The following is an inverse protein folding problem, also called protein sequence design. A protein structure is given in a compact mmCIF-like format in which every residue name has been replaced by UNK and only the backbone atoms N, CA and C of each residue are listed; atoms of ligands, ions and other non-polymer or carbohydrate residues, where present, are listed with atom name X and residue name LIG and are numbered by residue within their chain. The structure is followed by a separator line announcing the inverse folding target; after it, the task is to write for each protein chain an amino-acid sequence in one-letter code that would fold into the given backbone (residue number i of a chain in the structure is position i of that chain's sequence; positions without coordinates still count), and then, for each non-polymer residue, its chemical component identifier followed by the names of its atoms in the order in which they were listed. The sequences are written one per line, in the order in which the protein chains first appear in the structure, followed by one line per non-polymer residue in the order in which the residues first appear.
data_IF_922965083953
#
_entry.id   IF_922965083953
#
_cell.length_a   1.000
_cell.length_b   1.000
_cell.length_c   1.000
_cell.angle_alpha   90.00
_cell.angle_beta   90.00
_cell.angle_gamma   90.00
#
_symmetry.space_group_name_H-M   'P 1'
#
loop_
_entity.id
_entity.type
_entity.pdbx_description
1 polymer ?
#
# COMPACT_ATOMS: atom_id res chain seq x y z
N UNK A 1 6.57 -36.36 -13.58
CA UNK A 1 7.20 -35.22 -13.40
C UNK A 1 6.73 -34.23 -12.62
N UNK A 2 8.02 -33.91 -11.97
CA UNK A 2 7.58 -33.34 -10.63
C UNK A 2 6.69 -31.58 -10.84
N UNK A 3 5.69 -31.50 -10.27
CA UNK A 3 4.66 -30.27 -9.88
C UNK A 3 5.93 -29.17 -9.34
N UNK A 4 5.83 -27.85 -10.13
CA UNK A 4 6.69 -27.14 -9.98
C UNK A 4 5.85 -26.08 -8.58
N UNK A 5 5.79 -26.79 -7.43
CA UNK A 5 5.45 -25.82 -6.36
C UNK A 5 5.92 -24.48 -6.23
N UNK A 6 5.03 -23.55 -7.30
CA UNK A 6 5.40 -22.15 -6.75
C UNK A 6 5.17 -21.53 -5.76
N UNK A 7 6.02 -21.31 -4.91
CA UNK A 7 6.00 -20.48 -3.38
C UNK A 7 5.66 -19.23 -3.28
N UNK A 8 4.96 -18.28 -2.55
CA UNK A 8 4.82 -17.51 -2.59
C UNK A 8 5.49 -16.70 -1.65
N UNK A 9 6.30 -16.10 -2.44
CA UNK A 9 7.40 -15.11 -1.93
C UNK A 9 7.13 -13.35 -1.10
N UNK A 10 6.01 -12.88 -1.73
CA UNK A 10 4.87 -11.48 -0.90
C UNK A 10 3.82 -11.17 -1.63
N UNK A 11 2.77 -10.80 -1.27
CA UNK A 11 2.24 -10.74 -1.78
C UNK A 11 1.23 -8.91 -1.61
N UNK A 12 0.56 -8.38 -2.41
CA UNK A 12 -0.67 -6.95 -2.27
C UNK A 12 -1.82 -7.59 -2.56
N UNK A 13 -2.90 -7.17 -2.34
CA UNK A 13 -3.96 -7.51 -2.75
C UNK A 13 -4.23 -5.87 -3.21
N UNK A 14 -4.60 -5.83 -4.65
CA UNK A 14 -5.16 -4.11 -4.94
C UNK A 14 -6.76 -4.12 -5.33
N UNK A 15 -7.69 -3.20 -4.96
CA UNK A 15 -8.97 -2.88 -5.33
C UNK A 15 -9.43 -1.96 -5.59
N UNK A 16 -10.21 -1.74 -6.69
CA UNK A 16 -10.83 -0.41 -6.95
C UNK A 16 -11.52 0.44 -5.74
N UNK A 17 -11.55 1.28 -5.39
CA UNK A 17 -12.50 1.96 -4.18
C UNK A 17 -13.84 2.42 -4.32
N UNK A 18 -14.22 2.26 -6.25
CA UNK A 18 -15.27 2.45 -6.66
C UNK A 18 -16.13 1.22 -6.40
N UNK A 19 -15.82 0.07 -5.95
CA UNK A 19 -16.54 -1.02 -5.62
C UNK A 19 -16.26 -1.10 -4.28
N UNK A 20 -16.70 -2.92 -3.25
CA UNK A 20 -15.86 -3.06 -2.24
C UNK A 20 -14.71 -2.98 -1.53
N UNK A 21 -14.39 -2.67 -0.66
CA UNK A 21 -12.92 -2.51 0.41
C UNK A 21 -13.48 -2.16 1.37
N UNK A 22 -11.79 -2.97 2.14
CA UNK A 22 -11.83 -3.11 3.39
C UNK A 22 -11.72 -1.87 4.30
N UNK A 23 -11.03 -0.55 3.99
CA UNK A 23 -11.37 0.53 4.77
C UNK A 23 -12.75 1.27 4.86
N UNK A 24 -13.76 1.15 4.16
CA UNK A 24 -14.88 1.66 4.15
C UNK A 24 -15.82 0.82 4.89
N UNK A 25 -15.52 -0.70 4.18
CA UNK A 25 -17.03 -1.47 4.82
C UNK A 25 -16.72 -2.44 5.96
N UNK A 26 -14.99 -2.64 6.76
CA UNK A 26 -14.75 -3.46 7.51
C UNK A 26 -14.11 -2.22 8.96
N UNK A 27 -13.74 -1.00 8.23
CA UNK A 27 -12.63 -0.08 9.22
C UNK A 27 -13.29 1.39 9.33
N UNK A 28 -14.58 2.05 8.71
CA UNK A 28 -14.84 2.70 8.77
C UNK A 28 -14.34 3.85 9.86
N UNK A 29 -14.25 3.37 10.88
CA UNK A 29 -13.63 4.20 11.80
C UNK A 29 -12.48 5.07 11.93
N UNK A 30 -11.09 4.57 10.99
CA UNK A 30 -10.02 4.60 10.57
C UNK A 30 -10.69 6.13 9.93
N UNK A 31 -11.46 6.32 8.89
CA UNK A 31 -11.14 7.82 8.41
C UNK A 31 -11.77 8.55 9.15
N UNK A 32 -12.40 8.64 10.13
CA UNK A 32 -12.52 9.89 11.49
C UNK A 32 -13.28 11.06 11.25
N UNK A 33 -14.76 10.50 10.60
CA UNK A 33 -15.80 10.83 10.19
C UNK A 33 -15.47 11.74 8.67
N UNK A 34 -14.75 11.27 7.82
CA UNK A 34 -13.82 11.80 6.13
C UNK A 34 -15.15 10.90 5.62
N UNK A 35 -15.53 11.37 4.58
CA UNK A 35 -15.93 10.61 3.37
C UNK A 35 -14.63 9.34 2.67
N UNK A 36 -14.99 8.06 2.64
CA UNK A 36 -14.55 6.84 2.50
C UNK A 36 -14.41 7.35 1.06
N UNK A 37 -13.06 7.06 0.49
CA UNK A 37 -12.93 7.41 -0.98
C UNK A 37 -13.27 6.32 -1.92
N UNK A 38 -13.80 6.91 -2.98
CA UNK A 38 -14.34 6.06 -3.89
C UNK A 38 -14.41 6.94 -5.38
N UNK A 39 -13.06 6.78 -6.16
CA UNK A 39 -12.40 7.06 -7.29
C UNK A 39 -11.93 6.31 -8.38
N UNK A 40 -12.04 6.45 -9.93
CA UNK A 40 -11.44 5.13 -10.37
C UNK A 40 -9.62 5.55 -10.75
N UNK A 41 -9.09 6.67 -9.89
CA UNK A 41 -7.94 6.52 -9.86
C UNK A 41 -7.06 6.14 -8.37
N UNK A 42 -7.74 5.90 -7.41
CA UNK A 42 -7.67 5.61 -6.22
C UNK A 42 -8.39 4.32 -5.64
N UNK A 43 -7.16 3.15 -5.21
CA UNK A 43 -7.23 2.10 -5.57
C UNK A 43 -6.82 1.60 -3.82
N UNK A 44 -7.49 0.56 -2.73
CA UNK A 44 -7.18 -0.42 -1.35
C UNK A 44 -5.96 -0.92 -2.11
N UNK A 45 -5.02 -0.83 -1.26
CA UNK A 45 -3.86 -1.88 -0.99
C UNK A 45 -3.97 -2.86 0.35
N UNK A 46 -4.35 -4.02 0.51
CA UNK A 46 -4.27 -4.70 1.19
C UNK A 46 -3.58 -5.82 1.67
N UNK A 47 -3.97 -6.73 2.67
CA UNK A 47 -2.88 -8.27 2.58
C UNK A 47 -1.83 -8.47 2.31
N UNK A 48 -1.09 -7.61 2.90
CA UNK A 48 0.66 -7.38 3.49
C UNK A 48 0.87 -8.56 3.82
N UNK A 49 1.53 -9.26 2.97
CA UNK A 49 2.27 -10.75 3.29
C UNK A 49 3.29 -10.67 2.54
N UNK A 50 4.35 -11.73 3.56
CA UNK A 50 5.78 -11.56 3.08
C UNK A 50 5.97 -13.32 3.72
N UNK A 51 6.84 -13.87 3.16
CA UNK A 51 7.08 -15.50 3.59
C UNK A 51 8.32 -15.49 4.61
N UNK A 52 7.82 -16.07 5.95
CA UNK A 52 8.91 -15.53 7.22
C UNK A 52 10.42 -17.09 6.85
N UNK A 53 10.06 -17.47 6.07
CA UNK A 53 11.64 -17.99 5.21
C UNK A 53 12.90 -17.41 4.67
N UNK A 54 12.09 -16.64 3.98
CA UNK A 54 13.35 -15.63 3.01
C UNK A 54 12.87 -13.86 3.73
N UNK A 55 12.45 -13.79 4.46
CA UNK A 55 12.74 -12.52 5.16
C UNK A 55 13.27 -12.53 6.34
N UNK A 56 15.04 -11.87 6.54
CA UNK A 56 15.36 -11.84 7.32
C UNK A 56 14.58 -10.73 8.22
N UNK A 57 13.67 -11.51 9.16
CA UNK A 57 12.81 -10.75 9.63
C UNK A 57 12.62 -10.32 10.84
N UNK A 58 14.85 -10.50 11.41
CA UNK A 58 15.36 -10.70 12.68
C UNK A 58 15.19 -9.32 13.06
N UNK A 59 15.27 -7.96 12.58
CA UNK A 59 15.75 -6.88 11.84
C UNK A 59 14.43 -5.81 11.40
N UNK A 60 13.22 -5.97 11.17
CA UNK A 60 12.03 -5.79 11.26
C UNK A 60 12.14 -4.62 9.90
N UNK A 61 13.01 -5.17 8.84
CA UNK A 61 13.24 -4.18 7.78
C UNK A 61 12.32 -4.44 6.71
N UNK A 62 12.09 -3.29 5.70
CA UNK A 62 11.28 -3.20 4.22
C UNK A 62 12.55 -4.59 3.34
N UNK A 63 12.60 -5.53 3.67
CA UNK A 63 13.31 -6.47 2.80
C UNK A 63 13.30 -6.51 1.07
N UNK A 64 14.43 -6.71 0.63
CA UNK A 64 14.33 -6.52 -0.79
C UNK A 64 13.40 -6.76 -1.46
N UNK A 65 12.53 -8.16 -1.20
CA UNK A 65 11.43 -8.64 -1.49
C UNK A 65 10.34 -7.28 -1.41
N UNK A 66 10.04 -6.95 -0.23
CA UNK A 66 9.31 -6.14 -0.10
C UNK A 66 9.09 -4.60 -0.81
N UNK A 67 10.73 -4.28 -0.90
CA UNK A 67 10.73 -3.00 -1.98
C UNK A 67 10.17 -3.07 -3.05
N UNK A 68 10.86 -4.63 -3.45
CA UNK A 68 9.96 -4.73 -5.51
C UNK A 68 9.24 -4.96 -5.53
N UNK A 69 8.22 -5.33 -4.33
CA UNK A 69 6.59 -5.87 -4.49
C UNK A 69 6.15 -4.36 -4.63
N UNK A 70 6.70 -2.99 -3.72
CA UNK A 70 6.08 -1.94 -3.64
C UNK A 70 6.66 -1.28 -5.09
N UNK A 71 7.67 -1.48 -5.72
CA UNK A 71 8.15 -0.97 -7.08
C UNK A 71 7.05 -1.51 -8.30
N UNK A 72 6.85 -2.92 -8.44
CA UNK A 72 5.70 -3.66 -8.91
C UNK A 72 4.13 -2.83 -8.68
N UNK A 73 3.92 -2.58 -7.14
CA UNK A 73 2.52 -1.77 -7.02
C UNK A 73 2.86 -0.45 -7.75
N UNK A 74 3.51 0.12 -7.61
CA UNK A 74 3.95 1.81 -8.21
C UNK A 74 3.86 1.28 -9.90
N UNK A 75 4.70 0.64 -10.45
CA UNK A 75 4.52 0.43 -11.83
C UNK A 75 3.43 0.39 -12.19
N UNK A 76 2.65 -0.91 -11.30
CA UNK A 76 0.81 -1.15 -11.87
C UNK A 76 -0.11 -0.08 -11.81
N UNK A 77 0.61 1.06 -11.25
CA UNK A 77 -0.62 2.05 -10.74
C UNK A 77 -0.28 3.10 -12.10
N UNK A 78 1.16 3.58 -12.04
CA UNK A 78 1.71 4.32 -13.56
C UNK A 78 0.56 3.96 -14.63
N UNK A 79 1.33 2.81 -15.00
CA UNK A 79 0.27 2.05 -16.04
C UNK A 79 -1.56 2.25 -15.99
N UNK A 80 -1.90 2.50 -15.05
CA UNK A 80 -3.65 1.84 -15.05
C UNK A 80 -4.04 3.24 -14.38
N UNK A 81 -3.09 4.72 -14.22
CA UNK A 81 -3.58 5.84 -13.80
C UNK A 81 -4.19 5.70 -12.45
N UNK A 82 -3.61 4.99 -12.06
CA UNK A 82 -3.62 5.27 -10.04
C UNK A 82 -2.86 6.26 -9.77
N UNK A 83 -3.86 6.93 -8.95
CA UNK A 83 -2.81 8.43 -8.67
C UNK A 83 -2.51 7.80 -6.89
N UNK A 84 -3.21 7.35 -6.42
CA UNK A 84 -3.25 7.30 -4.63
C UNK A 84 -4.02 5.60 -4.76
N UNK A 85 -2.72 4.98 -3.57
CA UNK A 85 -3.21 4.01 -2.46
C UNK A 85 -4.03 4.32 -1.14
N UNK A 86 -5.07 3.35 -0.80
CA UNK A 86 -5.54 3.67 0.61
C UNK A 86 -4.87 2.25 1.55
N UNK A 87 -4.67 2.39 2.41
CA UNK A 87 -4.67 0.61 3.45
C UNK A 87 -4.42 1.24 5.05
N UNK A 88 -5.06 0.11 5.03
CA UNK A 88 -5.45 -0.14 6.86
C UNK A 88 -4.32 -1.12 7.22
N UNK A 89 -3.02 -0.67 7.99
CA UNK A 89 -2.27 -0.85 8.65
C UNK A 89 -1.91 -0.79 9.77
N UNK A 90 -0.58 -1.06 10.73
CA UNK A 90 -0.14 -0.88 11.64
C UNK A 90 0.81 0.36 12.15
N UNK A 91 0.97 0.94 12.77
CA UNK A 91 1.95 2.42 13.03
C UNK A 91 3.10 1.65 12.57
N UNK A 92 3.19 0.67 13.46
CA UNK A 92 4.59 0.05 13.01
C UNK A 92 5.21 -0.35 11.19
N UNK A 93 4.31 -0.78 10.50
CA UNK A 93 3.96 -0.64 9.07
C UNK A 93 4.17 0.48 8.42
N UNK A 94 3.32 1.47 8.67
CA UNK A 94 3.58 2.83 8.28
C UNK A 94 4.60 3.53 8.52
N UNK A 95 5.39 3.01 9.56
CA UNK A 95 6.49 3.99 10.00
C UNK A 95 7.60 3.11 8.80
N UNK A 96 7.35 1.89 8.76
CA UNK A 96 8.84 0.66 8.17
C UNK A 96 8.57 1.48 6.29
N UNK A 97 7.37 1.72 6.02
CA UNK A 97 7.13 2.53 4.70
C UNK A 97 7.43 3.63 4.28
N UNK A 98 7.17 4.69 5.30
CA UNK A 98 7.76 5.83 5.56
C UNK A 98 9.22 6.11 5.53
N UNK A 99 10.12 5.03 6.20
CA UNK A 99 11.34 5.06 6.11
C UNK A 99 12.25 4.43 4.95
N UNK A 100 11.68 3.93 3.54
CA UNK A 100 11.45 3.78 2.57
C UNK A 100 11.54 4.85 1.59
N UNK A 101 11.11 6.61 1.79
CA UNK A 101 10.96 7.76 1.39
C UNK A 101 9.59 7.84 0.36
N UNK A 102 8.80 6.56 0.55
CA UNK A 102 7.41 6.91 0.39
C UNK A 102 6.62 8.01 0.76
N UNK A 103 5.95 8.92 -0.26
CA UNK A 103 4.93 10.32 0.07
C UNK A 103 3.67 9.43 0.73
N UNK A 104 3.74 9.43 1.80
CA UNK A 104 2.72 8.74 2.79
C UNK A 104 2.19 9.75 3.81
N UNK A 105 0.76 9.66 4.18
CA UNK A 105 -0.20 10.61 5.14
C UNK A 105 -1.29 9.26 6.13
N UNK A 106 -1.19 10.11 6.84
CA UNK A 106 -2.82 9.38 7.84
C UNK A 106 -3.99 10.28 7.80
N UNK A 107 -4.72 9.22 7.58
CA UNK A 107 -5.93 10.09 7.05
C UNK A 107 -6.85 10.23 8.21
N UNK A 108 -5.79 9.73 9.68
CA UNK A 108 -6.17 10.48 10.97
C UNK A 108 -5.50 9.91 12.43
N UNK A 109 -5.52 9.53 12.98
CA UNK A 109 -4.98 9.39 14.40
C UNK A 109 -5.18 7.99 14.30
N UNK A 110 -4.37 6.63 14.88
CA UNK A 110 -4.24 5.25 15.07
C UNK A 110 -5.46 5.23 16.00
N UNK A 111 -5.98 4.03 15.84
CA UNK A 111 -7.74 3.64 16.81
C UNK A 111 -6.94 1.95 16.64
N UNK A 112 -7.23 2.25 17.95
CA UNK A 112 -7.33 0.19 18.57
C UNK A 112 -8.22 -0.62 18.49
N UNK A 113 -8.12 -1.74 17.36
CA UNK A 113 -9.26 -2.38 16.82
C UNK A 113 -8.61 -3.64 17.49
N UNK A 114 -9.34 -4.77 18.07
CA UNK A 114 -8.91 -5.78 18.62
C UNK A 114 -7.41 -5.79 19.68
N UNK A 115 -6.79 -6.56 19.33
CA UNK A 115 -5.38 -6.77 19.98
C UNK A 115 -4.11 -5.42 19.35
N UNK A 116 -4.62 -5.03 18.85
CA UNK A 116 -3.85 -3.79 17.63
C UNK A 116 -4.11 -2.92 17.69
N UNK A 117 -3.16 -1.78 17.44
CA UNK A 117 -3.31 -0.91 17.06
C UNK A 117 -3.31 -0.20 15.33
N UNK A 118 -4.47 0.09 14.83
CA UNK A 118 -4.53 0.16 13.43
C UNK A 118 -4.64 2.06 13.11
N UNK A 119 -4.23 1.87 11.64
CA UNK A 119 -4.43 3.48 10.57
C UNK A 119 -4.23 3.77 9.44
N UNK A 120 -5.29 4.13 8.62
CA UNK A 120 -5.88 4.34 7.74
C UNK A 120 -4.60 5.02 7.06
N UNK A 121 -3.87 5.23 6.01
CA UNK A 121 -2.82 5.88 5.47
C UNK A 121 -3.45 6.12 4.14
N UNK A 122 -3.11 7.16 2.98
CA UNK A 122 -2.55 7.25 1.91
C UNK A 122 -1.21 7.29 1.30
N UNK A 123 -0.99 6.48 -0.14
CA UNK A 123 0.49 6.35 -0.59
C UNK A 123 0.51 7.23 -1.52
N UNK A 124 0.86 8.08 -2.19
CA UNK A 124 0.89 8.92 -3.06
C UNK A 124 2.00 8.10 -3.83
N UNK A 125 1.31 8.06 -5.53
CA UNK A 125 1.77 7.51 -6.53
C UNK A 125 2.51 8.48 -7.44
N UNK A 126 3.35 9.33 -6.62
CA UNK A 126 3.78 10.74 -7.15
C UNK A 126 5.51 10.37 -7.52
N UNK A 127 6.55 11.46 -7.78
CA UNK A 127 7.36 11.78 -7.71
C UNK A 127 8.23 11.00 -6.25
N UNK A 128 7.92 10.98 -5.93
CA UNK A 128 8.62 11.03 -4.43
C UNK A 128 8.33 9.53 -4.19
N UNK A 129 7.34 8.55 -4.65
CA UNK A 129 7.22 7.49 -4.41
C UNK A 129 8.04 6.51 -5.27
N UNK A 130 7.60 7.20 -6.61
CA UNK A 130 8.17 6.66 -7.60
C UNK A 130 9.77 6.01 -7.96
N UNK A 131 10.83 7.80 -7.37
CA UNK A 131 12.12 7.52 -7.17
C UNK A 131 12.24 7.09 -5.99
N UNK A 132 11.45 7.14 -4.56
CA UNK A 132 11.95 6.20 -3.78
C UNK A 132 12.21 4.64 -4.27
N UNK A 133 11.11 3.87 -5.04
CA UNK A 133 10.82 2.37 -5.16
C UNK A 133 12.01 2.07 -6.83
N UNK A 134 12.35 3.13 -7.02
CA UNK A 134 13.59 3.27 -7.89
C UNK A 134 12.77 2.88 -9.52
N UNK A 135 11.69 3.17 -9.72
CA UNK A 135 10.48 2.92 -11.10
C UNK A 135 11.37 3.99 -12.05
N UNK A 136 11.22 3.83 -13.22
CA UNK A 136 11.97 4.13 -14.40
C UNK A 136 10.94 4.24 -15.67
N UNK A 137 10.16 3.53 -15.27
CA UNK A 137 8.87 4.15 -16.35
C UNK A 137 8.46 5.84 -16.79
N UNK A 138 7.23 5.92 -17.93
CA UNK A 138 6.67 6.89 -17.65
C UNK A 138 5.61 7.51 -16.54
N UNK A 139 5.92 8.54 -16.01
CA UNK A 139 5.32 8.90 -15.05
C UNK A 139 3.80 9.72 -15.66
N UNK A 140 3.32 9.78 -14.73
CA UNK A 140 1.99 9.71 -14.46
C UNK A 140 1.68 11.10 -14.60
N UNK A 141 1.60 11.97 -15.26
CA UNK A 141 1.45 13.64 -15.45
C UNK A 141 0.09 13.76 -14.02
N UNK A 142 0.37 14.71 -13.12
CA UNK A 142 -1.13 14.86 -12.59
C UNK A 142 -1.91 15.52 -13.03
N UNK A 143 -3.19 14.28 -13.17
CA UNK A 143 -4.02 15.31 -13.75
C UNK A 143 -4.49 16.25 -13.00
N UNK A 144 -4.93 17.39 -13.27
CA UNK A 144 -4.97 19.10 -13.04
C UNK A 144 -6.45 18.92 -12.44
N UNK A 145 -6.35 18.63 -10.86
CA UNK A 145 -7.90 18.93 -10.31
C UNK A 145 -8.04 20.00 -10.71
N UNK A 146 -9.26 19.98 -11.28
CA UNK A 146 -10.07 21.20 -12.22
C UNK A 146 -11.10 21.38 -10.95
#
# INVERSE_FOLDING_TARGET
KGARHGSVDACWRLLPTTGPYMLRDTFPELLHGQPAPCSGNVWEMSRFAVATSRADTANGAFGPISKALMRESAAFAAEHGIERYVTVTTPVMERMLRQQGLHIHRMGPSIRIGIAAAVAVVIEVDHLTLDAVGYKGPRISPTQSN
#
